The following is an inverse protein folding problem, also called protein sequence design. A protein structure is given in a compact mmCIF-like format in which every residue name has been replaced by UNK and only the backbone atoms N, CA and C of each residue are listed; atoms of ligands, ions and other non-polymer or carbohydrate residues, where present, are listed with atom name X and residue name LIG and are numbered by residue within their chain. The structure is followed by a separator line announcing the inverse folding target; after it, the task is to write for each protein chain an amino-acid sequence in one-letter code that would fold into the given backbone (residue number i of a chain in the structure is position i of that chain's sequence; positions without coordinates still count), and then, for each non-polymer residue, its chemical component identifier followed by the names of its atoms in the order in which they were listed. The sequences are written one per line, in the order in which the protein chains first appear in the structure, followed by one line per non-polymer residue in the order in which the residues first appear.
data_IF_560737493984
#
_entry.id   IF_560737493984
#
_cell.length_a   1.000
_cell.length_b   1.000
_cell.length_c   1.000
_cell.angle_alpha   90.00
_cell.angle_beta   90.00
_cell.angle_gamma   90.00
#
_symmetry.space_group_name_H-M   'P 1'
#
loop_
_entity.id
_entity.type
_entity.pdbx_description
1 polymer ?
#
# COMPACT_ATOMS: atom_id res chain seq x y z
N UNK A 1 20.35 13.21 15.01
CA UNK A 1 19.39 13.99 14.25
C UNK A 1 20.30 14.30 12.36
N UNK A 2 21.41 14.08 12.81
CA UNK A 2 21.86 14.46 11.52
C UNK A 2 21.64 13.39 10.00
N UNK A 3 21.33 12.52 10.13
CA UNK A 3 20.94 11.82 9.08
C UNK A 3 19.92 11.40 8.03
N UNK A 4 18.99 12.14 8.72
CA UNK A 4 17.79 12.21 7.98
C UNK A 4 17.68 13.61 7.21
N UNK A 5 18.38 14.34 7.85
CA UNK A 5 19.02 16.11 7.22
C UNK A 5 20.07 15.84 5.73
N UNK A 6 20.91 14.41 6.22
CA UNK A 6 21.87 14.04 5.39
C UNK A 6 21.05 13.38 3.50
N UNK A 7 20.16 12.59 4.36
CA UNK A 7 19.25 11.72 3.12
C UNK A 7 18.47 12.70 2.21
N UNK A 8 18.05 13.65 3.05
CA UNK A 8 16.86 14.64 2.12
C UNK A 8 17.76 15.85 1.19
N UNK A 9 18.51 16.20 2.09
CA UNK A 9 19.92 17.36 1.38
C UNK A 9 20.05 16.49 0.21
N UNK A 10 20.90 15.52 0.33
CA UNK A 10 21.11 14.16 -1.04
C UNK A 10 20.01 14.33 -2.08
N UNK A 11 18.76 13.64 -1.53
CA UNK A 11 18.11 13.38 -2.66
C UNK A 11 17.49 15.06 -3.22
N UNK A 12 17.39 15.91 -2.46
CA UNK A 12 16.51 17.24 -2.45
C UNK A 12 17.31 17.93 -4.30
N UNK A 13 19.38 17.70 -3.93
CA UNK A 13 20.03 18.40 -4.65
C UNK A 13 20.99 17.35 -5.77
N UNK A 14 19.93 16.31 -5.63
CA UNK A 14 20.32 15.51 -6.96
C UNK A 14 20.51 15.79 -7.79
N UNK A 15 21.58 15.96 -9.32
CA UNK A 15 21.79 15.98 -10.52
C UNK A 15 21.01 15.17 -11.45
N UNK A 16 20.42 14.32 -10.48
CA UNK A 16 19.26 13.06 -11.49
C UNK A 16 18.29 13.90 -11.70
N UNK A 17 17.59 13.43 -13.25
CA UNK A 17 16.12 13.74 -13.64
C UNK A 17 15.53 13.36 -13.14
N UNK A 18 14.38 14.12 -13.07
CA UNK A 18 13.05 14.34 -12.92
C UNK A 18 12.45 12.34 -13.03
N UNK A 19 12.68 12.01 -14.48
CA UNK A 19 12.28 10.71 -14.88
C UNK A 19 12.61 9.45 -14.39
N UNK A 20 13.77 9.71 -13.54
CA UNK A 20 14.03 8.16 -12.50
C UNK A 20 13.65 8.16 -11.26
N UNK A 21 13.01 9.63 -10.94
CA UNK A 21 11.98 9.24 -9.67
C UNK A 21 10.81 9.06 -10.32
N UNK A 22 10.02 9.74 -10.87
CA UNK A 22 8.79 8.84 -11.33
C UNK A 22 8.97 7.61 -12.00
N UNK A 23 10.17 7.06 -12.93
CA UNK A 23 10.23 5.57 -12.96
C UNK A 23 10.27 4.92 -11.84
N UNK A 24 11.19 5.20 -10.98
CA UNK A 24 11.48 4.39 -9.64
C UNK A 24 10.25 4.69 -8.40
N UNK A 25 9.09 5.61 -9.01
CA UNK A 25 8.00 5.78 -8.04
C UNK A 25 6.78 5.04 -8.98
N UNK A 26 6.77 4.56 -10.44
CA UNK A 26 5.94 3.90 -11.37
C UNK A 26 6.64 2.09 -10.94
N UNK A 27 7.79 2.05 -10.44
CA UNK A 27 8.38 0.49 -10.35
C UNK A 27 8.08 0.39 -9.18
N UNK A 28 7.88 1.38 -7.73
CA UNK A 28 7.35 0.83 -6.71
C UNK A 28 5.95 0.26 -6.27
N UNK A 29 4.81 1.22 -7.28
CA UNK A 29 3.16 0.91 -7.08
C UNK A 29 2.97 -0.24 -7.65
N UNK A 30 3.73 -0.49 -9.29
CA UNK A 30 3.69 -1.69 -9.49
C UNK A 30 4.34 -3.03 -9.08
N UNK A 31 5.62 -2.96 -8.46
CA UNK A 31 6.38 -3.71 -7.27
C UNK A 31 5.08 -4.13 -6.53
N UNK A 32 4.81 -3.63 -5.82
CA UNK A 32 3.53 -3.66 -4.36
C UNK A 32 2.05 -4.53 -4.82
N UNK A 33 1.87 -3.97 -6.26
CA UNK A 33 0.29 -4.49 -6.57
C UNK A 33 0.73 -5.72 -6.85
N UNK A 34 2.01 -6.07 -7.91
CA UNK A 34 2.93 -7.69 -8.01
C UNK A 34 2.48 -8.30 -6.68
N UNK A 35 3.12 -8.05 -6.13
CA UNK A 35 3.29 -8.81 -4.66
C UNK A 35 2.08 -8.74 -4.21
N UNK A 36 1.08 -7.90 -4.21
CA UNK A 36 -0.16 -8.45 -3.16
C UNK A 36 -0.95 -9.41 -4.38
N UNK A 37 -0.67 -9.35 -5.65
CA UNK A 37 -1.56 -10.08 -6.75
C UNK A 37 -0.68 -11.42 -6.41
N UNK A 38 0.62 -11.77 -6.31
CA UNK A 38 1.28 -12.70 -6.19
C UNK A 38 1.01 -13.34 -4.63
N UNK A 39 0.81 -12.54 -3.81
CA UNK A 39 0.08 -13.11 -2.53
C UNK A 39 -1.13 -13.67 -2.39
N UNK A 40 -2.27 -12.78 -3.20
CA UNK A 40 -3.65 -13.54 -3.16
C UNK A 40 -3.87 -14.63 -3.61
N UNK A 41 -4.79 -15.49 -3.63
CA UNK A 41 -4.96 -16.93 -4.14
C UNK A 41 -6.31 -16.66 -4.74
N UNK A 42 -7.12 -15.03 -5.11
CA UNK A 42 -8.20 -14.87 -5.55
C UNK A 42 -7.73 -14.21 -6.54
N UNK A 43 -7.74 -14.84 -8.07
CA UNK A 43 -6.75 -14.46 -8.97
C UNK A 43 -7.74 -12.90 -9.63
N UNK A 44 -9.61 -13.68 -9.16
CA UNK A 44 -10.62 -12.27 -10.03
C UNK A 44 -10.39 -10.93 -9.45
N UNK A 45 -9.43 -10.92 -8.16
CA UNK A 45 -9.86 -9.17 -7.76
C UNK A 45 -8.64 -8.66 -9.25
N UNK A 46 -7.23 -9.53 -9.14
CA UNK A 46 -6.32 -8.42 -10.07
C UNK A 46 -6.39 -9.46 -11.66
N UNK A 47 -7.42 -9.75 -11.90
CA UNK A 47 -7.85 -9.92 -13.01
C UNK A 47 -8.68 -8.67 -14.17
N UNK A 48 -9.10 -7.98 -13.37
CA UNK A 48 -10.06 -6.88 -13.90
C UNK A 48 -9.06 -5.50 -14.19
N UNK A 49 -8.83 -5.36 -15.33
CA UNK A 49 -8.26 -4.08 -15.74
C UNK A 49 -8.92 -2.90 -15.18
N UNK A 50 -9.68 -2.73 -14.93
CA UNK A 50 -10.37 -1.32 -13.88
C UNK A 50 -9.60 -1.41 -12.57
N UNK A 51 -9.69 -2.56 -11.69
CA UNK A 51 -8.66 -2.77 -10.84
C UNK A 51 -7.40 -2.17 -10.60
N UNK A 52 -6.60 -2.72 -11.87
CA UNK A 52 -5.16 -2.19 -11.85
C UNK A 52 -4.86 -0.81 -12.62
N UNK A 53 -6.02 -0.12 -12.79
CA UNK A 53 -5.89 1.48 -13.19
C UNK A 53 -6.24 2.07 -11.75
N UNK A 54 -7.46 0.93 -11.28
CA UNK A 54 -7.76 2.22 -9.72
C UNK A 54 -6.23 2.21 -8.87
N UNK A 55 -6.31 1.07 -8.86
CA UNK A 55 -4.65 1.32 -7.79
C UNK A 55 -3.66 2.30 -8.63
N UNK A 56 -3.70 2.32 -9.48
CA UNK A 56 -2.24 3.28 -10.13
C UNK A 56 -2.55 4.56 -9.74
N UNK A 57 -3.83 4.80 -10.47
CA UNK A 57 -4.75 6.19 -10.22
C UNK A 57 -4.91 6.83 -9.08
N UNK A 58 -5.19 5.92 -7.44
CA UNK A 58 -5.18 6.05 -6.45
C UNK A 58 -3.67 7.09 -6.00
N UNK A 59 -2.75 5.69 -6.32
CA UNK A 59 -1.22 6.41 -5.70
C UNK A 59 -0.76 7.39 -6.50
N UNK A 60 -0.96 7.62 -7.84
CA UNK A 60 -0.63 8.74 -8.77
C UNK A 60 -1.29 10.61 -8.22
N UNK A 61 -2.84 9.87 -7.88
CA UNK A 61 -3.54 10.96 -7.21
C UNK A 61 -2.89 11.59 -5.67
N UNK A 62 -2.30 10.55 -5.26
CA UNK A 62 -2.24 10.60 -3.67
C UNK A 62 -0.47 11.20 -3.52
N UNK A 63 0.27 10.79 -4.82
CA UNK A 63 1.66 11.19 -4.98
C UNK A 63 1.04 12.90 -5.53
N UNK A 64 0.41 13.06 -6.02
CA UNK A 64 0.22 14.86 -6.85
C UNK A 64 -0.20 15.26 -5.58
N UNK A 65 -1.23 15.21 -4.34
CA UNK A 65 -1.61 15.98 -3.59
C UNK A 65 -0.66 16.12 -2.52
N UNK A 66 0.16 15.12 -2.09
CA UNK A 66 1.17 15.04 -1.40
C UNK A 66 2.46 16.28 -1.62
N UNK A 67 2.58 16.16 -3.20
CA UNK A 67 3.53 17.35 -3.52
C UNK A 67 2.74 18.48 -3.17
N UNK A 68 1.62 19.05 -3.93
CA UNK A 68 1.16 20.14 -3.76
C UNK A 68 0.85 20.48 -2.46
N UNK A 69 0.44 19.31 -1.60
CA UNK A 69 0.98 20.03 0.08
C UNK A 69 2.01 20.34 0.69
N UNK A 70 3.14 19.14 0.26
CA UNK A 70 4.32 20.06 0.78
C UNK A 70 4.81 20.84 0.06
N UNK A 71 4.33 21.44 -0.85
CA UNK A 71 5.47 22.46 -1.91
C UNK A 71 4.43 23.72 -1.33
N UNK A 72 3.55 23.75 -1.16
CA UNK A 72 1.96 24.84 -0.28
C UNK A 72 2.93 25.35 1.04
N UNK A 73 3.41 24.18 1.58
CA UNK A 73 3.97 23.93 3.31
C UNK A 73 5.40 24.31 3.04
N UNK A 74 6.41 24.11 2.23
CA UNK A 74 7.85 24.23 2.39
C UNK A 74 8.27 25.70 1.28
N UNK A 75 6.90 25.49 0.35
CA UNK A 75 7.73 26.62 -0.71
C UNK A 75 9.43 26.87 -1.39
N UNK A 76 9.39 25.31 -1.14
CA UNK A 76 10.91 24.98 -2.44
C UNK A 76 9.88 24.71 -3.38
N UNK A 77 11.31 25.13 -4.40
CA UNK A 77 10.92 24.54 -6.08
C UNK A 77 9.70 23.27 -5.65
N UNK A 78 8.90 23.04 -6.59
CA UNK A 78 7.99 21.62 -7.09
C UNK A 78 9.01 20.84 -7.09
N UNK A 79 10.29 20.47 -8.28
CA UNK A 79 10.83 19.65 -9.05
C UNK A 79 11.56 19.33 -7.39
N UNK A 80 12.57 20.11 -6.24
CA UNK A 80 12.60 19.07 -5.26
C UNK A 80 11.66 18.81 -4.27
N UNK A 81 10.61 19.08 -4.10
CA UNK A 81 9.56 18.46 -3.35
C UNK A 81 8.88 17.33 -3.77
N UNK A 82 8.78 17.05 -5.39
CA UNK A 82 8.68 15.96 -6.08
C UNK A 82 9.63 14.49 -6.23
N UNK A 83 10.85 15.13 -5.97
CA UNK A 83 11.96 14.06 -5.65
C UNK A 83 11.71 13.29 -4.61
N UNK A 84 11.65 13.90 -3.33
CA UNK A 84 11.20 13.43 -2.18
C UNK A 84 10.33 12.62 -2.15
N UNK A 85 9.02 13.30 -2.38
CA UNK A 85 7.81 12.54 -2.22
C UNK A 85 7.94 11.37 -2.87
N UNK A 86 8.12 11.28 -4.43
CA UNK A 86 8.40 10.30 -5.29
C UNK A 86 9.20 9.16 -4.81
N UNK A 87 10.41 9.36 -4.47
CA UNK A 87 11.32 8.17 -4.02
C UNK A 87 10.68 7.70 -2.46
N UNK A 88 9.89 8.70 -1.79
CA UNK A 88 9.81 8.27 -0.21
C UNK A 88 8.62 6.92 -0.64
N UNK A 89 7.95 6.71 -1.91
CA UNK A 89 6.77 5.70 -2.34
C UNK A 89 7.60 4.13 -2.02
N UNK A 90 9.02 4.11 -2.05
CA UNK A 90 9.06 3.02 -1.44
C UNK A 90 8.78 2.17 -0.86
N UNK A 91 8.66 3.27 0.48
CA UNK A 91 8.36 2.45 1.47
C UNK A 91 6.61 1.72 1.33
N UNK A 92 5.86 2.16 0.38
CA UNK A 92 4.82 1.53 0.43
C UNK A 92 4.74 0.26 -0.28
N UNK A 93 5.89 -0.54 -0.45
CA UNK A 93 6.17 -1.91 -0.78
C UNK A 93 6.49 -2.40 0.39
N UNK A 94 6.90 -2.23 1.39
CA UNK A 94 6.69 -3.04 3.06
C UNK A 94 5.64 -3.31 3.00
N UNK A 95 4.30 -2.85 3.49
CA UNK A 95 3.81 -3.60 4.16
C UNK A 95 3.05 -5.05 3.13
N UNK A 96 2.94 -5.09 1.79
CA UNK A 96 2.68 -6.51 1.20
C UNK A 96 4.24 -7.14 1.47
N UNK A 97 5.00 -6.87 1.22
CA UNK A 97 6.69 -7.79 1.95
C UNK A 97 6.10 -8.32 3.21
N UNK A 98 6.12 -7.65 4.54
CA UNK A 98 5.40 -7.77 5.66
C UNK A 98 4.46 -8.53 5.91
N UNK A 99 3.46 -8.49 4.85
CA UNK A 99 1.91 -9.47 4.79
C UNK A 99 2.87 -11.28 4.20
N UNK A 100 3.39 -10.62 3.61
CA UNK A 100 4.06 -12.23 2.53
C UNK A 100 5.27 -13.36 3.55
N UNK A 101 5.98 -11.90 4.65
CA UNK A 101 6.56 -12.97 5.10
C UNK A 101 6.04 -13.65 6.76
N UNK A 102 5.22 -13.03 7.30
CA UNK A 102 4.28 -13.19 8.51
C UNK A 102 3.21 -14.24 7.87
N UNK A 103 2.31 -14.11 7.12
CA UNK A 103 1.66 -15.28 5.80
C UNK A 103 2.40 -16.46 5.68
N UNK A 104 3.54 -16.22 5.63
CA UNK A 104 4.35 -17.60 4.74
C UNK A 104 4.26 -17.72 4.01
N UNK A 105 3.67 -16.90 2.95
CA UNK A 105 3.61 -16.66 1.47
C UNK A 105 2.13 -16.88 1.47
N UNK A 106 1.15 -16.66 2.18
CA UNK A 106 -0.22 -17.50 2.04
C UNK A 106 -1.07 -15.82 1.46
N UNK A 107 -0.38 -14.97 1.66
CA UNK A 107 -1.37 -13.77 2.10
C UNK A 107 -2.31 -13.60 3.29
N UNK A 108 -2.44 -12.40 3.57
CA UNK A 108 -3.79 -12.22 4.49
C UNK A 108 -4.97 -11.65 3.57
N UNK A 109 -6.13 -11.98 2.95
CA UNK A 109 -6.41 -10.69 2.74
C UNK A 109 -7.27 -9.91 3.41
N UNK A 110 -7.17 -8.81 2.61
CA UNK A 110 -7.63 -7.35 2.78
C UNK A 110 -9.07 -7.64 3.18
N UNK A 111 -9.31 -7.78 4.79
CA UNK A 111 -10.42 -8.15 5.16
C UNK A 111 -11.51 -7.00 5.72
N UNK A 112 -10.75 -5.81 5.35
CA UNK A 112 -12.15 -4.42 5.22
C UNK A 112 -12.14 -4.08 4.21
N UNK A 113 -12.00 -4.59 3.19
CA UNK A 113 -13.19 -4.47 1.63
C UNK A 113 -14.16 -5.21 1.51
N UNK A 114 -14.96 -5.96 2.40
CA UNK A 114 -16.58 -6.16 2.40
C UNK A 114 -17.33 -5.16 3.20
N UNK A 115 -17.84 -4.57 2.60
CA UNK A 115 -18.93 -4.24 2.83
C UNK A 115 -20.55 -5.13 2.77
N UNK A 116 -20.62 -5.38 3.93
CA UNK A 116 -21.65 -6.17 4.16
C UNK A 116 -21.90 -7.04 5.29
N UNK A 117 -20.60 -7.76 5.62
CA UNK A 117 -20.19 -8.59 6.77
C UNK A 117 -20.00 -8.02 8.02
N UNK A 118 -19.54 -6.42 8.20
CA UNK A 118 -18.96 -5.59 9.48
C UNK A 118 -19.72 -4.48 10.02
N UNK A 119 -20.46 -4.65 11.27
CA UNK A 119 -21.46 -3.81 11.56
C UNK A 119 -20.70 -2.22 11.69
N UNK A 120 -19.35 -2.31 12.50
CA UNK A 120 -18.51 -1.57 13.39
C UNK A 120 -16.93 -0.82 12.23
N UNK A 121 -16.81 -0.42 10.94
CA UNK A 121 -15.64 -0.17 10.25
C UNK A 121 -14.64 0.88 11.24
N UNK A 122 -15.00 1.71 11.82
CA UNK A 122 -14.25 2.81 13.13
C UNK A 122 -13.43 1.37 13.85
N UNK A 123 -14.14 0.60 14.30
CA UNK A 123 -13.70 -0.73 15.47
C UNK A 123 -12.19 -1.22 14.78
N UNK A 124 -12.79 -1.95 13.71
CA UNK A 124 -11.92 -2.77 12.46
C UNK A 124 -11.14 -1.58 12.36
N UNK A 125 -10.49 -0.55 12.06
CA UNK A 125 -9.57 0.13 11.49
C UNK A 125 -9.17 0.72 12.60
N UNK A 126 -9.18 0.52 13.55
CA UNK A 126 -8.15 0.03 14.75
C UNK A 126 -7.45 -1.32 15.48
N UNK A 127 -8.95 -1.77 15.25
CA UNK A 127 -8.57 -3.39 15.21
C UNK A 127 -7.78 -3.77 14.02
N UNK A 128 -7.52 -2.99 13.29
CA UNK A 128 -6.74 -3.89 12.10
C UNK A 128 -5.87 -4.91 12.01
N UNK A 129 -4.81 -4.86 13.53
CA UNK A 129 -3.58 -5.40 13.98
C UNK A 129 -4.30 -6.66 15.18
N UNK A 130 -5.88 -6.49 15.20
CA UNK A 130 -6.07 -7.48 16.32
C UNK A 130 -6.06 -9.40 15.60
N UNK A 131 -5.95 -9.24 14.63
CA UNK A 131 -6.18 -10.45 13.43
C UNK A 131 -4.56 -10.87 13.53
N UNK A 132 -3.60 -10.10 13.94
CA UNK A 132 -2.34 -10.20 13.19
C UNK A 132 -1.60 -11.00 14.81
N UNK A 133 -2.22 -10.66 16.05
CA UNK A 133 -1.85 -11.51 17.21
C UNK A 133 -2.50 -12.99 17.81
N UNK A 134 -3.67 -13.33 16.81
CA UNK A 134 -3.77 -14.64 17.00
C UNK A 134 -3.48 -16.04 16.10
N UNK A 135 -2.48 -15.66 15.51
CA UNK A 135 -1.63 -16.83 14.43
C UNK A 135 -1.26 -17.97 14.77
N UNK A 136 -1.74 -18.84 15.24
CA UNK A 136 -1.30 -19.92 16.00
C UNK A 136 -2.67 -20.53 16.17
N UNK A 137 -3.92 -20.22 16.19
CA UNK A 137 -5.17 -20.69 16.38
C UNK A 137 -6.06 -21.03 15.45
N UNK A 138 -5.73 -20.19 14.17
CA UNK A 138 -6.57 -20.54 12.92
C UNK A 138 -5.96 -21.06 11.93
N UNK A 139 -4.91 -21.87 12.27
CA UNK A 139 -4.61 -23.01 10.95
C UNK A 139 -5.53 -24.10 11.12
N UNK A 140 -6.80 -24.48 11.34
CA UNK A 140 -7.77 -24.95 10.97
C UNK A 140 -9.03 -25.02 10.90
N UNK A 141 -9.66 -23.68 11.40
CA UNK A 141 -10.71 -23.15 10.63
C UNK A 141 -10.85 -23.11 9.31
N UNK A 142 -11.42 -23.97 8.21
CA UNK A 142 -11.43 -23.27 6.84
C UNK A 142 -11.97 -22.23 6.41
N UNK A 143 -11.77 -21.73 5.83
CA UNK A 143 -11.76 -20.28 5.02
C UNK A 143 -12.96 -20.73 4.00
N UNK A 144 -14.05 -21.67 4.24
CA UNK A 144 -14.54 -21.97 3.30
C UNK A 144 -16.03 -22.13 3.06
N UNK A 145 -16.25 -21.81 5.03
CA UNK A 145 -17.38 -21.53 5.40
C UNK A 145 -18.18 -20.65 6.10
N UNK A 146 -17.24 -18.92 5.68
CA UNK A 146 -17.97 -17.89 5.75
C UNK A 146 -18.67 -17.15 4.62
N UNK A 147 -18.41 -17.45 3.84
CA UNK A 147 -19.46 -16.97 2.42
C UNK A 147 -20.96 -17.12 3.16
N UNK A 148 -21.69 -18.09 3.92
CA UNK A 148 -22.70 -18.50 4.23
C UNK A 148 -23.12 -17.64 5.09
N UNK A 149 -22.29 -17.09 6.02
CA UNK A 149 -23.08 -16.12 7.21
C UNK A 149 -23.32 -14.66 6.70
N UNK A 150 -22.84 -14.21 5.23
CA UNK A 150 -23.11 -12.81 4.51
C UNK A 150 -23.81 -13.14 3.78
N UNK A 151 -24.57 -14.28 3.49
CA UNK A 151 -25.83 -14.68 2.86
C UNK A 151 -27.08 -14.36 3.32
N UNK A 152 -27.33 -13.63 4.13
CA UNK A 152 -28.43 -13.90 5.27
C UNK A 152 -28.78 -12.47 5.36
N UNK A 153 -28.35 -11.52 4.91
CA UNK A 153 -28.56 -10.27 4.72
C UNK A 153 -28.81 -8.90 3.89
#
# INVERSE_FOLDING_TARGET
MNFFKKIISSIENSETPISFFVLTFLFAINLRNFIEAFSTKNYSYYDNFETIIHFNLFYTSLAISLIILFYLLTKKKIISVSRIILSSFLIVVLPPIIDLTVSRGKGIGMSYINPGCHSNLLERFFSFFRRFWYLPLWRDTGYENRNSDCSSC
#
